data_IF_772328705231
#
_entry.id   IF_772328705231
#
_cell.length_a   1.000
_cell.length_b   1.000
_cell.length_c   1.000
_cell.angle_alpha   90.00
_cell.angle_beta   90.00
_cell.angle_gamma   90.00
#
_symmetry.space_group_name_H-M   'P 1'
#
loop_
_entity.id
_entity.type
_entity.pdbx_description
1 polymer ?
#
# COMPACT_ATOMS: atom_id res chain seq x y z
N UNK A 1 -4.99 -34.59 -15.13
CA UNK A 1 -4.60 -35.82 -15.99
C UNK A 1 -3.69 -36.66 -15.27
N UNK A 2 -2.24 -36.01 -14.16
CA UNK A 2 -1.59 -36.66 -13.53
C UNK A 2 -2.55 -37.14 -12.75
N UNK A 3 -3.58 -37.30 -11.90
CA UNK A 3 -4.74 -38.19 -11.04
C UNK A 3 -5.05 -39.36 -11.98
N UNK A 4 -5.53 -39.11 -13.15
CA UNK A 4 -5.21 -40.33 -13.73
C UNK A 4 -3.92 -41.15 -14.40
N UNK A 5 -2.78 -40.53 -14.74
CA UNK A 5 -1.96 -41.01 -15.04
C UNK A 5 -1.29 -41.95 -13.77
N UNK A 6 -1.59 -41.49 -11.86
CA UNK A 6 -0.96 -42.70 -11.36
C UNK A 6 -2.25 -43.36 -11.04
N UNK A 7 -3.65 -43.16 -11.14
CA UNK A 7 -4.71 -44.16 -11.16
C UNK A 7 -4.10 -45.75 -12.14
N UNK A 8 -3.68 -45.06 -13.20
CA UNK A 8 -3.53 -46.31 -14.44
C UNK A 8 -2.20 -47.12 -13.98
N UNK A 9 -1.25 -46.03 -13.19
CA UNK A 9 0.33 -46.85 -13.18
C UNK A 9 -0.09 -47.56 -11.84
N UNK A 10 -1.00 -47.19 -11.02
CA UNK A 10 -0.83 -48.33 -9.91
C UNK A 10 -1.68 -49.55 -10.29
N UNK A 11 -2.80 -49.36 -10.99
CA UNK A 11 -3.42 -50.22 -11.63
C UNK A 11 -2.30 -51.25 -12.70
N UNK A 12 -1.35 -50.62 -12.97
CA UNK A 12 -0.51 -51.86 -14.01
C UNK A 12 0.36 -52.31 -13.05
N UNK A 13 0.86 -51.65 -11.95
CA UNK A 13 1.30 -52.08 -10.75
C UNK A 13 0.89 -53.40 -9.94
N UNK A 14 -0.42 -53.24 -9.98
CA UNK A 14 -1.16 -54.21 -9.52
C UNK A 14 -1.31 -55.68 -9.87
N UNK A 15 -1.50 -55.24 -11.27
CA UNK A 15 -1.54 -56.72 -12.43
C UNK A 15 -0.73 -56.95 -12.79
N UNK A 16 0.68 -56.35 -12.50
CA UNK A 16 1.85 -56.64 -12.82
C UNK A 16 2.35 -57.69 -11.66
N UNK A 17 1.68 -57.32 -10.32
CA UNK A 17 2.10 -58.18 -9.27
C UNK A 17 1.37 -59.04 -8.98
N UNK A 18 -0.08 -58.97 -9.71
CA UNK A 18 -0.82 -60.49 -9.71
C UNK A 18 -0.57 -61.47 -10.56
N UNK A 19 -0.15 -60.98 -12.00
CA UNK A 19 0.31 -62.17 -12.73
C UNK A 19 1.98 -63.11 -12.61
N UNK A 20 2.58 -62.20 -12.22
CA UNK A 20 4.15 -62.54 -12.07
C UNK A 20 4.16 -62.87 -10.77
N UNK A 21 3.47 -62.41 -9.84
CA UNK A 21 4.28 -62.84 -8.44
C UNK A 21 3.45 -63.47 -7.59
N UNK A 22 2.37 -64.50 -7.79
CA UNK A 22 1.55 -64.87 -6.92
C UNK A 22 1.95 -65.72 -5.90
N UNK A 23 1.31 -66.06 -4.90
CA UNK A 23 1.57 -66.48 -3.38
C UNK A 23 2.56 -67.56 -3.80
N UNK A 24 2.44 -68.56 -4.54
CA UNK A 24 3.61 -69.75 -4.86
C UNK A 24 4.88 -69.46 -5.39
N UNK A 25 4.93 -68.09 -5.58
CA UNK A 25 6.22 -67.43 -6.43
C UNK A 25 7.37 -67.51 -5.34
N UNK A 26 8.15 -68.43 -5.96
CA UNK A 26 9.15 -68.70 -4.84
C UNK A 26 10.80 -67.19 -5.80
N UNK A 27 11.15 -66.53 -4.70
CA UNK A 27 12.04 -65.72 -5.47
C UNK A 27 13.63 -66.62 -5.77
N UNK A 28 14.34 -65.92 -6.49
CA UNK A 28 15.85 -66.43 -6.62
C UNK A 28 16.45 -66.10 -5.44
N UNK A 29 18.01 -66.14 -4.93
CA UNK A 29 18.54 -66.22 -3.86
C UNK A 29 18.79 -64.64 -4.58
N UNK A 30 18.75 -64.11 -3.48
CA UNK A 30 19.32 -62.70 -3.42
C UNK A 30 18.01 -61.52 -3.95
N UNK A 31 17.10 -62.18 -4.53
CA UNK A 31 15.52 -61.53 -5.18
C UNK A 31 14.85 -60.73 -4.00
N UNK A 32 14.69 -59.68 -3.92
CA UNK A 32 13.73 -58.97 -2.91
C UNK A 32 12.67 -57.85 -3.58
N UNK A 33 12.11 -57.96 -4.80
CA UNK A 33 11.49 -57.87 -5.43
C UNK A 33 10.41 -57.62 -5.06
N UNK A 34 9.41 -58.83 -5.54
CA UNK A 34 7.99 -59.18 -4.86
C UNK A 34 8.09 -58.42 -3.55
N UNK A 35 8.91 -58.94 -2.62
CA UNK A 35 7.95 -58.18 -1.06
C UNK A 35 8.21 -56.62 -1.25
N UNK A 36 9.22 -56.24 -1.86
CA UNK A 36 9.12 -54.48 -1.81
C UNK A 36 8.41 -54.10 -2.34
N UNK A 37 7.83 -54.50 -3.77
CA UNK A 37 7.14 -53.99 -4.45
C UNK A 37 5.64 -54.57 -4.13
N UNK A 38 5.49 -55.20 -3.20
CA UNK A 38 3.67 -55.65 -2.48
C UNK A 38 3.74 -54.41 -1.49
N UNK A 39 4.30 -54.29 -0.76
CA UNK A 39 4.84 -53.67 0.39
C UNK A 39 4.28 -51.95 -0.25
N UNK A 40 4.97 -51.34 -1.80
CA UNK A 40 4.98 -50.40 -1.96
C UNK A 40 3.35 -49.92 -2.80
N UNK A 41 2.72 -51.39 -3.33
CA UNK A 41 1.72 -51.48 -3.88
C UNK A 41 0.35 -51.23 -3.11
N UNK A 42 0.93 -51.69 -1.26
CA UNK A 42 0.19 -51.06 -0.30
C UNK A 42 -0.33 -50.05 0.22
N UNK A 43 0.89 -49.70 0.33
CA UNK A 43 1.09 -48.03 0.68
C UNK A 43 0.64 -46.86 -0.51
N UNK A 44 1.21 -47.32 -1.47
CA UNK A 44 0.41 -46.27 -2.53
C UNK A 44 -1.63 -46.40 -3.14
N UNK A 45 -1.95 -47.93 -2.75
CA UNK A 45 -3.09 -48.10 -3.05
C UNK A 45 -3.59 -47.04 -1.61
N UNK A 46 -3.14 -47.36 -0.15
CA UNK A 46 -3.90 -46.34 0.31
C UNK A 46 -3.49 -44.22 0.57
N UNK A 47 -2.52 -44.29 0.26
CA UNK A 47 -2.62 -42.80 -0.45
C UNK A 47 -3.07 -42.87 -1.65
N UNK A 48 -3.46 -43.64 -2.57
CA UNK A 48 -4.21 -43.33 -4.00
C UNK A 48 -5.39 -43.46 -3.57
N UNK A 49 -6.46 -44.12 -2.54
CA UNK A 49 -7.74 -44.13 -1.73
C UNK A 49 -7.87 -42.55 -1.27
N UNK A 50 -7.28 -42.00 -0.27
CA UNK A 50 -7.06 -41.05 0.08
C UNK A 50 -7.34 -39.76 -1.09
N UNK A 51 -6.34 -39.78 -2.28
CA UNK A 51 -5.94 -38.81 -2.80
C UNK A 51 -7.72 -38.81 -3.76
N UNK A 52 -8.11 -40.12 -4.35
CA UNK A 52 -9.24 -40.19 -5.06
C UNK A 52 -10.55 -39.37 -3.91
N UNK A 53 -10.79 -39.38 -2.46
CA UNK A 53 -11.49 -38.61 -1.66
C UNK A 53 -11.56 -37.44 -1.92
N UNK A 54 -10.33 -37.02 -1.71
CA UNK A 54 -9.65 -35.47 -2.19
C UNK A 54 -10.46 -34.37 -3.28
N UNK A 55 -9.98 -35.62 -4.43
CA UNK A 55 -10.53 -35.50 -5.79
C UNK A 55 -11.77 -35.30 -6.23
N UNK A 56 -12.57 -36.00 -5.70
CA UNK A 56 -14.20 -36.06 -5.89
C UNK A 56 -14.59 -35.32 -5.11
N UNK A 57 -14.16 -35.28 -3.91
CA UNK A 57 -14.69 -34.01 -3.10
C UNK A 57 -14.93 -32.68 -3.80
N UNK A 58 -13.48 -32.34 -4.22
CA UNK A 58 -12.83 -31.09 -5.23
C UNK A 58 -14.14 -31.05 -6.20
N UNK A 59 -14.13 -31.93 -6.92
CA UNK A 59 -15.08 -31.90 -8.10
C UNK A 59 -16.32 -31.93 -7.94
N UNK A 60 -17.08 -32.65 -6.93
CA UNK A 60 -18.62 -32.07 -6.59
C UNK A 60 -18.35 -30.85 -6.18
N UNK A 61 -17.59 -30.20 -5.17
CA UNK A 61 -17.95 -28.55 -4.57
C UNK A 61 -17.42 -27.73 -5.79
N UNK A 62 -16.58 -28.11 -7.19
CA UNK A 62 -16.92 -27.47 -7.83
C UNK A 62 -17.99 -27.54 -9.05
N UNK A 63 -18.32 -27.88 -9.32
CA UNK A 63 -19.53 -28.55 -10.08
C UNK A 63 -20.29 -27.71 -8.94
N UNK A 64 -20.70 -28.11 -8.47
CA UNK A 64 -21.83 -27.40 -7.23
C UNK A 64 -21.88 -25.60 -6.95
N UNK A 65 -20.83 -25.09 -6.99
CA UNK A 65 -20.48 -23.70 -7.38
C UNK A 65 -20.81 -23.23 -8.47
N UNK A 66 -20.04 -23.42 -9.63
CA UNK A 66 -20.64 -23.41 -10.89
C UNK A 66 -21.91 -23.24 -11.46
N UNK A 67 -22.65 -24.24 -10.73
CA UNK A 67 -24.05 -24.47 -11.23
C UNK A 67 -24.29 -23.20 -10.16
N UNK A 68 -24.48 -23.36 -9.31
CA UNK A 68 -24.67 -22.30 -8.28
C UNK A 68 -24.76 -20.48 -8.49
N UNK A 69 -23.86 -20.29 -9.62
CA UNK A 69 -23.65 -18.98 -10.55
C UNK A 69 -24.35 -19.04 -11.67
N UNK A 70 -24.69 -20.42 -12.04
CA UNK A 70 -25.61 -20.05 -13.41
C UNK A 70 -24.70 -20.90 -14.61
N UNK A 71 -24.10 -21.04 -14.35
CA UNK A 71 -22.89 -21.45 -15.49
C UNK A 71 -22.85 -23.20 -15.34
N UNK A 72 -22.51 -23.79 -16.76
CA UNK A 72 -22.30 -25.16 -16.78
C UNK A 72 -21.01 -25.35 -16.55
N UNK A 73 -20.93 -26.62 -15.23
CA UNK A 73 -19.69 -26.97 -15.05
C UNK A 73 -18.79 -28.06 -16.29
N UNK A 74 -19.36 -28.63 -17.18
CA UNK A 74 -18.74 -29.35 -17.87
C UNK A 74 -18.20 -28.53 -19.21
N UNK A 75 -18.97 -27.39 -19.41
CA UNK A 75 -18.05 -26.41 -20.24
C UNK A 75 -17.26 -25.63 -19.50
N UNK A 76 -17.63 -24.90 -18.42
CA UNK A 76 -16.70 -24.34 -17.91
C UNK A 76 -15.45 -24.67 -17.16
N UNK A 77 -14.14 -24.83 -17.12
CA UNK A 77 -12.72 -24.91 -16.40
C UNK A 77 -12.43 -23.80 -15.23
N UNK A 78 -12.06 -24.92 -14.42
CA UNK A 78 -11.82 -23.92 -12.83
C UNK A 78 -11.09 -23.07 -12.83
N UNK A 79 -10.10 -22.85 -13.76
CA UNK A 79 -9.16 -21.52 -14.32
C UNK A 79 -9.87 -20.38 -14.80
N UNK A 80 -10.40 -20.93 -15.42
CA UNK A 80 -11.80 -19.66 -16.17
C UNK A 80 -12.26 -19.02 -15.09
N UNK A 81 -13.21 -19.83 -14.65
CA UNK A 81 -14.38 -19.83 -13.42
C UNK A 81 -13.35 -18.63 -12.35
N UNK A 82 -12.64 -19.35 -11.61
CA UNK A 82 -11.69 -18.07 -10.64
C UNK A 82 -11.20 -17.75 -10.95
N UNK A 83 -10.30 -17.37 -12.88
CA UNK A 83 -9.71 -15.58 -12.91
C UNK A 83 -10.84 -14.92 -12.86
N UNK A 84 -12.38 -15.19 -13.28
CA UNK A 84 -13.03 -13.91 -12.62
C UNK A 84 -12.76 -13.50 -11.11
N UNK A 85 -13.46 -14.24 -10.56
CA UNK A 85 -13.29 -14.00 -9.65
C UNK A 85 -12.02 -12.86 -8.62
N UNK A 86 -10.42 -13.58 -9.43
CA UNK A 86 -9.40 -12.97 -8.90
C UNK A 86 -9.91 -11.91 -10.05
N UNK A 87 -9.97 -11.24 -11.04
CA UNK A 87 -10.22 -10.33 -11.38
C UNK A 87 -11.05 -9.01 -10.83
N UNK A 88 -12.07 -9.47 -10.32
CA UNK A 88 -12.88 -9.00 -9.54
C UNK A 88 -12.42 -8.77 -8.39
N UNK A 89 -11.83 -9.49 -7.37
CA UNK A 89 -11.33 -9.01 -5.98
C UNK A 89 -10.23 -7.85 -6.07
N UNK A 90 -9.13 -8.07 -7.47
CA UNK A 90 -8.02 -7.18 -7.26
C UNK A 90 -8.61 -6.07 -7.86
N UNK A 91 -9.92 -6.00 -8.71
CA UNK A 91 -10.59 -4.60 -9.11
C UNK A 91 -10.88 -3.83 -8.00
N UNK A 92 -11.94 -4.97 -6.90
CA UNK A 92 -12.20 -4.19 -5.51
C UNK A 92 -11.51 -3.78 -4.87
N UNK A 93 -10.20 -4.29 -4.98
CA UNK A 93 -9.00 -3.47 -3.74
C UNK A 93 -8.60 -2.27 -4.54
N UNK A 94 -8.59 -2.16 -5.77
CA UNK A 94 -7.82 -1.02 -6.12
C UNK A 94 -9.33 0.34 -6.41
N UNK A 95 -10.17 0.07 -6.24
CA UNK A 95 -11.25 0.91 -6.52
C UNK A 95 -11.56 1.45 -4.81
N UNK A 96 -11.15 0.07 -3.74
CA UNK A 96 -11.22 0.83 -2.78
C UNK A 96 -10.33 1.97 -2.57
N UNK A 97 -8.84 1.70 -2.97
CA UNK A 97 -7.80 2.21 -2.51
C UNK A 97 -7.94 3.27 -3.08
N UNK A 98 -8.39 3.22 -4.29
CA UNK A 98 -8.56 4.93 -5.36
C UNK A 98 -9.96 6.00 -4.64
N UNK A 99 -11.02 4.85 -4.13
CA UNK A 99 -11.90 6.03 -3.55
C UNK A 99 -11.30 6.50 -1.97
N UNK A 100 -10.60 5.82 -0.87
CA UNK A 100 -9.74 6.57 -0.05
C UNK A 100 -9.16 7.94 -0.23
N UNK A 101 -8.16 7.61 -1.88
CA UNK A 101 -7.55 8.80 -2.45
C UNK A 101 -8.32 9.73 -2.65
N UNK A 102 -9.40 9.61 -3.70
CA UNK A 102 -10.46 10.39 -3.66
C UNK A 102 -10.66 11.28 -2.61
N UNK A 103 -11.10 10.79 -1.63
CA UNK A 103 -11.75 11.44 -0.64
C UNK A 103 -11.05 12.54 0.09
N UNK A 104 -9.76 11.62 0.59
CA UNK A 104 -8.16 12.47 1.18
C UNK A 104 -8.09 13.77 -0.30
N UNK A 105 -7.77 13.61 -1.40
CA UNK A 105 -7.60 14.70 -2.43
C UNK A 105 -8.61 15.98 -2.34
N UNK A 106 -10.13 15.57 -2.30
CA UNK A 106 -10.85 16.23 -1.91
C UNK A 106 -10.53 17.02 -0.65
N UNK A 107 -10.85 16.71 0.11
CA UNK A 107 -10.40 17.38 1.68
C UNK A 107 -9.05 18.12 1.72
N UNK A 108 -8.06 17.60 0.89
CA UNK A 108 -6.94 18.85 1.07
C UNK A 108 -7.29 20.05 -0.11
N UNK A 109 -7.92 19.45 -1.69
CA UNK A 109 -8.16 20.51 -1.90
C UNK A 109 -8.99 21.78 -1.32
N UNK A 110 -10.41 21.53 -0.46
CA UNK A 110 -10.90 22.06 0.23
C UNK A 110 -10.32 22.90 1.41
N UNK A 111 -9.68 22.32 2.06
CA UNK A 111 -8.57 23.01 3.16
C UNK A 111 -7.65 24.21 2.42
N UNK A 112 -6.65 23.48 1.21
CA UNK A 112 -6.05 24.61 0.85
C UNK A 112 -6.99 25.98 0.25
N UNK A 113 -8.16 25.84 -0.59
CA UNK A 113 -8.97 26.92 -1.17
C UNK A 113 -9.26 28.01 0.51
N UNK A 114 -9.92 27.31 1.10
CA UNK A 114 -10.03 27.81 2.56
C UNK A 114 -8.91 28.63 3.01
N UNK A 115 -7.57 28.48 3.30
CA UNK A 115 -6.49 28.77 3.17
C UNK A 115 -6.24 30.10 2.45
N UNK A 116 -6.26 29.96 1.12
CA UNK A 116 -6.25 30.83 0.46
C UNK A 116 -6.87 32.08 0.17
N UNK A 117 -8.42 31.94 0.43
CA UNK A 117 -9.26 32.55 0.67
C UNK A 117 -9.48 33.96 1.71
N UNK A 118 -9.31 32.89 2.77
CA UNK A 118 -8.21 33.59 4.39
C UNK A 118 -7.34 34.37 3.92
N UNK A 119 -6.21 34.15 3.25
CA UNK A 119 -4.94 35.16 2.89
C UNK A 119 -5.51 35.91 1.79
N UNK A 120 -6.36 35.78 0.85
CA UNK A 120 -6.55 37.06 0.09
C UNK A 120 -7.29 38.19 0.59
N UNK A 121 -8.35 37.77 1.94
CA UNK A 121 -9.15 38.65 2.79
C UNK A 121 -8.48 39.26 3.66
N UNK A 122 -7.28 38.81 4.13
CA UNK A 122 -6.48 39.53 5.24
C UNK A 122 -5.49 40.54 4.05
N UNK A 123 -5.28 40.35 2.74
CA UNK A 123 -4.55 41.40 1.99
C UNK A 123 -5.83 42.36 1.76
N UNK A 124 -6.86 42.42 1.35
CA UNK A 124 -7.46 42.85 0.82
C UNK A 124 -7.70 44.04 2.47
N UNK A 125 -7.93 43.37 3.35
CA UNK A 125 -8.27 44.37 4.80
C UNK A 125 -7.07 44.98 4.87
N UNK A 126 -6.07 44.45 4.45
CA UNK A 126 -4.46 45.62 5.67
C UNK A 126 -4.89 46.45 4.12
N UNK A 127 -4.72 46.57 2.81
CA UNK A 127 -5.21 47.40 1.89
C UNK A 127 -5.88 48.20 2.25
N UNK A 128 -7.05 48.11 2.71
CA UNK A 128 -8.09 49.01 2.80
C UNK A 128 -7.66 49.81 4.23
N UNK A 129 -7.16 49.03 5.57
CA UNK A 129 -7.02 50.34 6.37
C UNK A 129 -5.16 51.21 5.98
N UNK A 130 -4.72 50.62 4.59
CA UNK A 130 -3.48 51.89 4.52
C UNK A 130 -4.16 52.46 3.85
N UNK A 131 -4.85 52.36 3.08
CA UNK A 131 -5.35 53.74 1.87
C UNK A 131 -6.57 54.66 2.97
N UNK A 132 -6.79 54.93 4.29
CA UNK A 132 -7.64 55.69 4.60
C UNK A 132 -6.69 56.66 5.83
N UNK A 133 -5.53 56.80 5.29
CA UNK A 133 -4.53 57.87 5.92
C UNK A 133 -3.82 58.66 5.26
N UNK A 134 -4.20 58.71 3.78
CA UNK A 134 -3.77 59.56 2.73
C UNK A 134 -4.21 61.05 2.69
N UNK A 135 -5.44 61.42 3.86
CA UNK A 135 -6.00 63.00 2.92
C UNK A 135 -6.03 63.37 4.46
N UNK A 136 -4.78 64.02 4.85
CA UNK A 136 -4.79 65.64 5.35
C UNK A 136 -3.37 65.71 5.68
N UNK A 137 -2.91 67.12 4.95
CA UNK A 137 -1.64 67.72 5.21
C UNK A 137 -0.02 67.26 5.54
N UNK A 138 0.77 68.26 4.68
CA UNK A 138 2.17 68.45 4.23
C UNK A 138 2.92 68.53 5.45
N UNK A 139 2.81 67.86 6.99
CA UNK A 139 4.20 68.41 7.95
C UNK A 139 4.01 66.99 8.87
N UNK A 140 4.93 66.62 8.47
CA UNK A 140 5.77 65.23 9.53
C UNK A 140 5.46 63.74 9.46
N UNK A 141 5.59 63.63 7.85
CA UNK A 141 5.59 62.09 7.53
C UNK A 141 6.53 61.37 7.21
N UNK A 142 7.57 61.80 7.78
CA UNK A 142 8.89 60.89 7.33
C UNK A 142 8.40 59.80 8.85
N UNK A 143 8.45 59.96 9.70
CA UNK A 143 8.19 59.03 11.14
C UNK A 143 7.53 57.93 10.77
N UNK A 144 6.26 57.90 9.99
CA UNK A 144 5.42 56.88 10.24
C UNK A 144 5.63 56.02 9.26
N UNK A 145 5.95 56.72 7.98
CA UNK A 145 6.28 55.78 6.52
C UNK A 145 7.83 54.99 7.20
N UNK A 146 8.81 55.26 8.07
CA UNK A 146 10.08 54.56 8.36
C UNK A 146 9.67 53.18 9.43
N UNK A 147 8.43 53.30 9.79
CA UNK A 147 8.23 52.18 9.97
C UNK A 147 7.74 51.03 9.63
N UNK A 148 7.17 51.00 8.21
CA UNK A 148 6.31 50.43 7.48
C UNK A 148 7.38 49.90 6.52
N UNK A 149 8.63 51.33 5.94
CA UNK A 149 9.56 50.79 5.48
C UNK A 149 10.96 49.46 6.54
N UNK A 150 10.73 49.73 7.51
CA UNK A 150 11.88 49.30 8.39
C UNK A 150 11.25 47.80 8.26
N UNK A 151 9.91 47.54 8.78
CA UNK A 151 8.95 46.07 8.92
C UNK A 151 9.59 45.66 7.48
N UNK A 152 9.08 46.35 6.08
CA UNK A 152 8.92 45.53 4.70
C UNK A 152 10.73 45.13 4.45
N UNK A 153 11.65 46.03 4.79
CA UNK A 153 12.61 45.18 5.03
C UNK A 153 13.54 44.20 5.83
N UNK A 154 12.77 44.53 7.47
CA UNK A 154 12.70 43.08 8.22
C UNK A 154 12.01 41.88 7.49
N UNK A 155 11.00 42.26 7.06
CA UNK A 155 10.05 40.98 6.08
C UNK A 155 11.34 40.46 5.07
N UNK A 156 11.80 41.46 4.26
CA UNK A 156 12.87 41.02 3.21
C UNK A 156 13.76 40.25 3.40
N UNK A 157 14.56 40.63 4.68
CA UNK A 157 15.43 40.42 5.29
C UNK A 157 16.89 40.86 4.66
N UNK A 158 16.36 42.31 4.45
CA UNK A 158 17.54 43.63 3.99
C UNK A 158 17.60 44.20 5.39
N UNK A 159 18.52 43.64 5.83
CA UNK A 159 19.58 44.23 7.21
C UNK A 159 20.68 44.83 7.48
N UNK A 160 21.02 45.62 6.65
CA UNK A 160 22.48 45.94 6.36
C UNK A 160 23.25 46.31 7.60
N UNK A 161 23.97 45.25 8.58
CA UNK A 161 24.68 45.67 10.04
C UNK A 161 25.80 46.08 9.32
N UNK A 162 25.86 47.41 9.17
CA UNK A 162 26.65 48.36 9.09
C UNK A 162 26.86 49.70 9.64
N UNK A 163 26.38 49.67 10.96
CA UNK A 163 27.21 50.60 12.16
C UNK A 163 27.61 49.68 13.05
N UNK A 164 28.92 50.20 13.52
CA UNK A 164 30.03 49.71 14.59
C UNK A 164 29.28 50.50 16.10
N UNK A 165 28.98 49.66 16.90
CA UNK A 165 29.63 50.58 17.84
C UNK A 165 29.41 49.02 19.17
N UNK A 166 31.10 48.36 19.08
CA UNK A 166 31.47 48.34 20.46
C UNK A 166 30.89 47.30 21.97
N UNK A 167 31.27 46.24 22.14
CA UNK A 167 30.98 45.55 22.90
C UNK A 167 29.66 45.70 24.15
N UNK A 168 29.33 44.33 24.22
CA UNK A 168 29.06 43.90 25.60
C UNK A 168 28.72 42.13 25.21
N UNK A 169 29.53 41.38 25.37
CA UNK A 169 28.80 39.69 25.51
C UNK A 169 27.61 39.57 25.97
N UNK A 170 26.38 39.10 25.51
CA UNK A 170 25.24 38.10 26.04
C UNK A 170 25.08 37.29 24.95
N UNK A 171 25.44 35.89 24.98
CA UNK A 171 24.92 34.47 24.90
C UNK A 171 24.91 34.13 23.60
N UNK A 172 25.38 33.27 22.66
CA UNK A 172 25.69 32.49 21.87
C UNK A 172 24.46 31.74 21.63
N UNK A 173 23.96 31.38 22.61
CA UNK A 173 23.09 29.90 22.54
C UNK A 173 21.66 29.78 21.67
N UNK A 174 20.98 31.30 21.90
CA UNK A 174 19.77 32.14 20.64
C UNK A 174 19.93 32.17 19.44
N UNK A 175 21.38 32.56 18.79
CA UNK A 175 21.28 32.65 17.64
C UNK A 175 21.27 30.73 16.93
N UNK A 176 22.01 29.67 17.38
CA UNK A 176 22.11 28.87 17.05
C UNK A 176 20.54 27.97 17.07
N UNK A 177 20.15 28.07 18.27
CA UNK A 177 18.72 27.72 17.59
C UNK A 177 17.70 28.47 16.43
N UNK A 178 17.68 29.26 16.35
CA UNK A 178 17.10 30.05 14.92
C UNK A 178 17.82 29.87 13.60
N UNK A 179 18.91 29.29 13.69
CA UNK A 179 19.53 28.77 12.08
C UNK A 179 19.51 27.56 12.29
N UNK A 180 19.54 26.51 13.27
CA UNK A 180 18.93 25.36 13.05
C UNK A 180 17.61 25.24 12.64
N UNK A 181 17.15 26.02 12.73
CA UNK A 181 15.24 25.92 12.70
C UNK A 181 14.84 26.62 11.23
N UNK A 182 15.66 27.89 10.73
CA UNK A 182 15.09 28.53 9.25
C UNK A 182 16.48 27.19 8.35
N UNK A 183 17.26 26.42 8.87
CA UNK A 183 18.01 25.04 8.61
C UNK A 183 16.85 24.23 8.01
N UNK A 184 16.52 23.99 9.27
CA UNK A 184 15.36 22.76 8.80
C UNK A 184 13.90 22.84 8.06
N UNK A 185 13.90 24.13 7.93
CA UNK A 185 12.73 24.42 7.18
C UNK A 185 13.47 24.90 5.42
N UNK A 186 14.46 25.03 5.45
CA UNK A 186 15.25 24.99 3.98
C UNK A 186 15.09 23.75 3.37
N UNK A 187 15.99 23.10 4.49
CA UNK A 187 15.87 21.44 4.36
C UNK A 187 14.52 20.97 3.63
N UNK A 188 13.81 20.83 4.29
CA UNK A 188 12.15 21.05 4.26
C UNK A 188 11.79 21.05 2.65
N UNK A 189 12.02 22.40 2.43
CA UNK A 189 11.78 22.74 0.92
C UNK A 189 12.48 22.44 0.15
N UNK A 190 13.57 22.22 0.49
CA UNK A 190 14.55 21.70 -0.54
C UNK A 190 14.37 20.11 -0.74
N UNK A 191 13.72 19.16 -0.16
CA UNK A 191 13.31 18.12 -0.49
C UNK A 191 12.10 17.92 -1.06
N UNK A 192 11.11 18.79 -0.54
CA UNK A 192 9.69 19.04 -1.12
C UNK A 192 9.63 18.96 -2.99
N UNK A 193 10.90 20.22 -3.39
CA UNK A 193 11.21 20.75 -4.23
C UNK A 193 11.72 19.89 -5.09
N UNK A 194 12.48 18.88 -5.00
CA UNK A 194 13.53 18.01 -5.25
C UNK A 194 12.38 17.04 -5.68
N UNK A 195 11.57 16.49 -4.65
CA UNK A 195 10.77 15.87 -4.91
C UNK A 195 10.09 15.60 -6.16
N UNK A 196 9.24 17.34 -5.90
CA UNK A 196 8.43 17.34 -7.86
C UNK A 196 9.60 17.88 -8.07
N UNK A 197 10.88 17.78 -8.83
CA UNK A 197 11.72 17.66 -9.84
C UNK A 197 12.34 16.68 -10.64
N UNK A 198 12.08 15.24 -9.66
CA UNK A 198 12.21 14.00 -9.98
C UNK A 198 11.13 13.14 -10.80
N UNK A 199 9.77 14.01 -10.80
CA UNK A 199 8.65 13.34 -11.58
C UNK A 199 8.73 13.41 -13.02
N UNK A 200 9.97 13.41 -13.65
CA UNK A 200 9.94 12.53 -15.29
C UNK A 200 10.91 11.42 -14.91
N UNK A 201 10.55 10.13 -14.95
CA UNK A 201 10.85 8.94 -15.48
C UNK A 201 10.55 7.88 -14.08
N UNK A 202 9.80 6.57 -13.93
CA UNK A 202 9.93 5.87 -13.16
C UNK A 202 11.33 4.74 -13.10
N UNK A 203 11.24 3.68 -12.45
CA UNK A 203 10.72 2.82 -11.33
C UNK A 203 11.15 2.82 -10.29
N UNK A 204 10.96 2.43 -9.29
CA UNK A 204 10.54 1.51 -7.84
C UNK A 204 12.49 1.13 -7.58
N UNK A 205 12.37 1.87 -5.71
CA UNK A 205 12.36 0.62 -4.50
C UNK A 205 13.09 0.74 -3.09
N UNK A 206 11.88 0.57 -2.41
CA UNK A 206 12.74 -0.03 -0.96
C UNK A 206 13.53 1.27 -0.06
N UNK A 207 12.75 1.52 1.09
CA UNK A 207 13.12 0.92 2.15
C UNK A 207 11.94 1.21 3.83
N UNK A 208 12.40 -0.51 4.63
CA UNK A 208 11.66 -0.39 5.76
C UNK A 208 11.68 -0.14 6.90
N UNK A 209 10.84 0.34 7.73
CA UNK A 209 10.69 -0.11 9.12
C UNK A 209 9.82 0.85 9.88
N UNK A 210 8.55 0.43 10.45
CA UNK A 210 8.14 0.48 11.92
C UNK A 210 7.58 1.83 12.01
N UNK A 211 6.21 2.19 12.38
CA UNK A 211 5.69 1.88 13.99
C UNK A 211 3.68 1.68 14.24
N UNK A 212 4.18 0.30 14.40
CA UNK A 212 3.17 -0.23 15.36
C UNK A 212 2.17 0.74 16.05
N UNK A 213 0.40 0.17 15.90
CA UNK A 213 -0.75 0.47 16.54
C UNK A 213 -1.31 1.14 16.04
N UNK A 214 -2.74 1.06 15.54
CA UNK A 214 -4.12 1.53 15.96
C UNK A 214 -4.92 0.69 14.86
N UNK A 215 -5.16 -0.78 15.28
CA UNK A 215 -6.37 -1.70 14.48
C UNK A 215 -6.66 -1.99 15.89
N UNK A 216 -8.19 -1.36 16.00
CA UNK A 216 -9.40 -1.86 16.70
C UNK A 216 -10.58 -0.92 15.89
N UNK A 217 -10.74 -0.42 14.98
CA UNK A 217 -12.23 -0.06 14.40
C UNK A 217 -12.77 -0.53 13.21
N UNK A 218 -11.65 -1.16 12.62
CA UNK A 218 -12.01 -1.82 11.31
C UNK A 218 -13.11 -3.39 11.52
N UNK A 219 -12.15 -4.07 12.41
CA UNK A 219 -13.21 -5.41 12.34
C UNK A 219 -14.29 -5.65 13.36
N UNK A 220 -14.93 -4.45 13.94
CA UNK A 220 -16.09 -3.88 14.45
C UNK A 220 -17.34 -3.67 13.15
N UNK A 221 -16.74 -2.92 12.90
CA UNK A 221 -17.81 -2.54 11.07
C UNK A 221 -18.06 -3.52 10.24
N UNK A 222 -17.04 -4.53 10.18
CA UNK A 222 -17.27 -6.02 9.83
C UNK A 222 -18.59 -6.77 9.67
N UNK A 223 -18.08 -7.02 10.98
CA UNK A 223 -19.18 -8.00 11.86
C UNK A 223 -20.69 -7.23 12.00
N UNK A 224 -20.50 -5.81 11.70
CA UNK A 224 -22.38 -5.55 11.79
C UNK A 224 -23.15 -5.68 10.44
N UNK A 225 -22.26 -5.44 9.73
CA UNK A 225 -22.24 -5.58 8.04
C UNK A 225 -23.25 -7.11 7.14
N UNK A 226 -21.99 -8.13 8.20
CA UNK A 226 -22.79 -9.29 7.76
C UNK A 226 -23.78 -10.07 8.14
N UNK A 227 -24.32 -9.44 9.90
CA UNK A 227 -25.52 -9.84 10.78
C UNK A 227 -26.88 -8.96 10.50
N UNK A 228 -26.86 -8.08 8.93
CA UNK A 228 -27.92 -7.36 8.71
C UNK A 228 -28.56 -8.15 7.43
#
# INVERSE_FOLDING_TARGET
REYNEIRVGLQKLIQELDNHYEEDYEAPEGDNYAETMKRFRDDAMEKFEELEVRYTSMDVAYRDVVAYFGENPDQMKPDEFFSIFKTFTSSWERAMSDNVSAKKKIELREKTRQIEEARKEKIKAQKLRCVDTSDTNPSGTEDKNIMDNLLDKLRAGEMDTSVKRSKQERSGASREKRMQKSESVSLLAEDLLKSMQTDEGSPLSSRSSNRVRKSNEKDKLLEEFVVS
#
